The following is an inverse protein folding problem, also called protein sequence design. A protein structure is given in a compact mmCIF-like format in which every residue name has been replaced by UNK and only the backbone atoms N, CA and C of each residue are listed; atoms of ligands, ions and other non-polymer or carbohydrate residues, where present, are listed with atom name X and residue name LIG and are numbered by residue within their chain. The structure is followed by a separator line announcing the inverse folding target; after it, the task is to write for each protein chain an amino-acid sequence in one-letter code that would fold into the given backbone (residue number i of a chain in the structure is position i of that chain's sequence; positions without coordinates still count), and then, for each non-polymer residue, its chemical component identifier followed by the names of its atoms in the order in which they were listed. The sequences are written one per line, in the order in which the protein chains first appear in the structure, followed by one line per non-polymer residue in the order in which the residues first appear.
data_IF_390051314696
#
_entry.id   IF_390051314696
#
_cell.length_a   1.000
_cell.length_b   1.000
_cell.length_c   1.000
_cell.angle_alpha   90.00
_cell.angle_beta   90.00
_cell.angle_gamma   90.00
#
_symmetry.space_group_name_H-M   'P 1'
#
loop_
_entity.id
_entity.type
_entity.pdbx_description
1 polymer ?
#
# COMPACT_ATOMS: atom_id res chain seq x y z
N UNK A 1 7.68 -17.89 -8.29
CA UNK A 1 7.13 -16.43 -8.75
C UNK A 1 7.62 -15.58 -10.00
N UNK A 2 6.80 -15.52 -10.34
CA UNK A 2 6.36 -14.77 -12.12
C UNK A 2 6.73 -13.64 -12.00
N UNK A 3 7.11 -13.20 -13.57
CA UNK A 3 7.69 -10.88 -13.44
C UNK A 3 6.45 -10.74 -13.17
N UNK A 4 5.42 -10.58 -13.57
CA UNK A 4 3.84 -10.20 -13.02
C UNK A 4 3.79 -10.44 -11.34
N UNK A 5 3.81 -11.24 -11.29
CA UNK A 5 3.61 -11.38 -9.71
C UNK A 5 4.95 -10.60 -8.35
N UNK A 6 5.67 -10.83 -8.97
CA UNK A 6 6.85 -10.10 -8.42
C UNK A 6 6.72 -8.32 -8.21
N UNK A 7 6.66 -8.10 -9.58
CA UNK A 7 6.05 -6.40 -9.93
C UNK A 7 4.87 -5.78 -8.83
N UNK A 8 3.66 -6.82 -8.84
CA UNK A 8 2.26 -6.78 -8.23
C UNK A 8 2.91 -6.12 -7.06
N UNK A 9 3.42 -6.96 -6.16
CA UNK A 9 3.93 -6.90 -4.50
C UNK A 9 3.93 -5.59 -4.12
N UNK A 10 4.62 -4.81 -4.95
CA UNK A 10 4.14 -3.26 -4.55
C UNK A 10 2.89 -2.96 -4.14
N UNK A 11 1.73 -2.79 -5.41
CA UNK A 11 0.45 -2.91 -5.03
C UNK A 11 -0.46 -3.66 -4.23
N UNK A 12 0.08 -4.79 -4.05
CA UNK A 12 -0.43 -5.49 -2.55
C UNK A 12 -0.78 -4.77 -1.39
N UNK A 13 0.85 -4.56 -1.22
CA UNK A 13 1.28 -3.54 0.09
C UNK A 13 0.54 -2.68 0.26
N UNK A 14 0.44 -1.61 -1.25
CA UNK A 14 -0.11 -0.43 -0.52
C UNK A 14 -1.65 -0.86 0.06
N UNK A 15 -2.11 -1.55 -0.86
CA UNK A 15 -3.62 -2.16 -0.23
C UNK A 15 -3.76 -2.88 0.95
N UNK A 16 -2.60 -3.47 1.22
CA UNK A 16 -2.58 -3.90 3.15
C UNK A 16 -2.70 -2.53 3.82
N UNK A 17 -1.60 -1.58 3.58
CA UNK A 17 -1.62 -0.42 4.05
C UNK A 17 -2.72 0.17 4.09
N UNK A 18 -3.79 0.59 2.96
CA UNK A 18 -4.85 1.05 2.94
C UNK A 18 -5.62 0.56 4.16
N UNK A 19 -5.67 -0.98 3.93
CA UNK A 19 -6.72 -1.60 4.67
C UNK A 19 -6.40 -0.94 6.20
N UNK A 20 -4.97 -1.17 6.69
CA UNK A 20 -5.04 -0.93 8.25
C UNK A 20 -4.86 0.51 8.43
N UNK A 21 -4.68 1.00 7.60
CA UNK A 21 -5.53 2.75 7.97
C UNK A 21 -6.78 3.03 8.27
N UNK A 22 -7.68 2.28 7.65
CA UNK A 22 -9.17 2.33 7.88
C UNK A 22 -9.47 1.65 9.03
N UNK A 23 -8.48 0.09 8.97
CA UNK A 23 -9.04 -0.23 10.60
C UNK A 23 -8.18 0.59 11.72
N UNK A 24 -7.56 1.43 11.54
CA UNK A 24 -7.16 2.21 12.90
C UNK A 24 -7.92 3.34 12.73
N UNK A 25 -8.22 3.98 12.01
CA UNK A 25 -9.47 5.26 11.61
C UNK A 25 -10.42 5.13 12.46
N UNK A 26 -10.79 3.65 12.04
CA UNK A 26 -12.40 3.06 12.47
C UNK A 26 -12.05 2.92 14.01
N UNK A 27 -11.31 2.30 14.77
CA UNK A 27 -11.05 2.05 15.95
C UNK A 27 -10.74 3.88 16.90
N UNK A 28 -10.24 4.60 16.28
CA UNK A 28 -9.57 5.85 16.76
C UNK A 28 -10.92 6.50 17.12
N UNK A 29 -11.71 6.53 15.70
CA UNK A 29 -13.02 7.32 15.75
C UNK A 29 -14.50 6.51 17.07
N UNK A 30 -13.95 5.26 17.46
CA UNK A 30 -15.09 4.90 18.00
C UNK A 30 -14.60 4.88 19.78
N UNK A 31 -13.33 5.62 19.89
CA UNK A 31 -12.69 5.61 21.38
C UNK A 31 -13.38 6.85 21.35
N UNK A 32 -12.90 7.72 20.50
CA UNK A 32 -13.67 9.40 20.97
C UNK A 32 -15.21 9.71 20.48
N UNK A 33 -15.62 8.51 19.65
CA UNK A 33 -16.96 8.78 20.41
C UNK A 33 -17.42 8.33 21.64
N UNK A 34 -16.53 6.91 22.24
CA UNK A 34 -16.71 6.86 23.70
C UNK A 34 -16.64 7.78 24.68
N UNK A 35 -15.69 8.57 24.42
CA UNK A 35 -15.12 9.41 25.08
C UNK A 35 -16.23 11.23 25.31
N UNK A 36 -16.51 11.43 24.28
CA UNK A 36 -17.74 12.54 24.10
C UNK A 36 -18.71 12.36 24.90
N UNK A 37 -19.00 10.67 24.50
CA UNK A 37 -20.74 10.35 25.21
C UNK A 37 -20.30 10.14 27.14
N UNK A 38 -18.91 9.99 27.52
CA UNK A 38 -18.97 10.02 28.85
C UNK A 38 -18.58 11.18 29.45
N UNK A 39 -18.29 12.43 28.88
CA UNK A 39 -18.23 13.23 28.77
C UNK A 39 -19.72 14.23 29.20
N UNK A 40 -20.41 13.84 28.63
CA UNK A 40 -21.63 14.58 28.81
C UNK A 40 -22.85 14.54 29.98
N UNK A 41 -22.25 13.40 30.76
CA UNK A 41 -23.19 12.75 32.10
C UNK A 41 -22.85 13.79 33.16
N UNK A 42 -21.91 14.40 33.47
CA UNK A 42 -22.17 15.48 34.40
C UNK A 42 -21.47 14.95 35.49
N UNK A 43 -21.34 13.77 35.62
CA UNK A 43 -21.19 13.09 36.70
C UNK A 43 -19.57 12.95 37.39
N UNK A 44 -19.34 13.41 38.48
CA UNK A 44 -17.91 12.92 38.59
C UNK A 44 -17.80 11.22 38.90
N UNK A 45 -16.90 10.91 37.76
CA UNK A 45 -16.46 9.68 37.75
C UNK A 45 -15.25 9.87 37.95
N UNK A 46 -15.46 8.38 39.21
CA UNK A 46 -14.11 7.94 40.24
C UNK A 46 -12.84 7.93 39.16
N UNK A 47 -11.42 8.19 39.24
CA UNK A 47 -10.57 7.93 38.93
C UNK A 47 -9.96 6.91 38.34
N UNK A 48 -10.60 6.08 37.43
CA UNK A 48 -10.36 4.88 37.01
C UNK A 48 -10.39 4.73 35.30
N UNK A 49 -9.95 4.50 34.68
CA UNK A 49 -9.78 4.07 33.20
C UNK A 49 -10.80 2.65 33.17
N UNK A 50 -11.87 2.86 32.66
CA UNK A 50 -12.39 1.29 32.70
C UNK A 50 -11.81 0.39 31.84
N UNK A 51 -12.36 -0.92 32.59
CA UNK A 51 -11.50 -1.94 31.63
C UNK A 51 -11.68 -1.97 30.33
N UNK A 52 -13.13 -2.09 29.86
CA UNK A 52 -12.90 -1.80 28.18
C UNK A 52 -12.68 -0.60 27.94
N UNK A 53 -12.15 0.58 28.32
CA UNK A 53 -11.41 1.48 27.89
C UNK A 53 -10.18 1.48 27.56
N UNK A 54 -9.23 0.47 28.40
CA UNK A 54 -8.02 0.22 28.47
C UNK A 54 -7.80 -0.97 27.28
N UNK A 55 -8.79 -1.73 26.99
CA UNK A 55 -8.44 -2.81 26.40
C UNK A 55 -8.94 -2.59 24.60
N UNK A 56 -9.38 -1.07 24.73
CA UNK A 56 -9.15 -0.54 23.50
C UNK A 56 -8.21 -0.12 23.31
N UNK A 57 -7.72 0.59 24.11
CA UNK A 57 -6.19 1.62 23.67
C UNK A 57 -5.50 0.84 23.26
N UNK A 58 -5.55 -0.63 23.90
CA UNK A 58 -4.00 -1.72 23.59
C UNK A 58 -4.56 -2.25 22.01
N UNK A 59 -5.69 -1.97 21.98
CA UNK A 59 -6.12 -2.66 20.17
C UNK A 59 -5.63 -1.48 19.75
N UNK A 60 -5.77 -0.18 19.88
CA UNK A 60 -5.70 1.43 18.95
C UNK A 60 -4.39 1.04 18.89
N UNK A 61 -3.05 0.63 20.09
CA UNK A 61 -1.65 0.66 19.66
C UNK A 61 -1.27 -0.10 19.39
N UNK A 62 -1.73 -1.41 19.06
CA UNK A 62 -1.58 -2.39 18.24
C UNK A 62 -2.10 -2.46 16.70
N UNK A 63 -3.29 -2.05 16.67
CA UNK A 63 -3.29 -1.60 15.29
C UNK A 63 -2.48 -0.45 14.75
N UNK A 64 -2.22 0.67 15.27
CA UNK A 64 -0.67 1.65 15.08
C UNK A 64 0.70 0.67 14.76
N UNK A 65 0.76 -0.45 15.40
CA UNK A 65 1.92 -0.89 15.13
C UNK A 65 1.98 -1.80 13.75
N UNK A 66 1.05 -2.19 13.43
CA UNK A 66 0.70 -2.97 12.57
C UNK A 66 0.53 -2.34 11.16
N UNK A 67 -0.06 -1.24 11.59
CA UNK A 67 0.10 -0.04 10.31
C UNK A 67 1.40 0.42 9.67
N UNK A 68 2.39 1.03 11.04
CA UNK A 68 3.75 0.92 10.52
C UNK A 68 4.60 -0.12 10.28
N UNK A 69 4.34 -1.09 10.64
CA UNK A 69 4.99 -2.23 10.22
C UNK A 69 4.95 -2.56 8.40
N UNK A 70 3.46 -2.29 8.42
CA UNK A 70 3.08 -2.42 6.71
C UNK A 70 3.52 -1.46 6.32
N UNK A 71 3.91 -0.29 6.31
CA UNK A 71 4.31 1.22 5.85
C UNK A 71 5.49 0.33 5.70
N UNK A 72 6.49 0.21 6.58
CA UNK A 72 8.37 -0.45 6.29
C UNK A 72 8.04 -1.26 4.90
N UNK A 73 7.61 -1.96 4.99
CA UNK A 73 7.22 -3.53 4.25
C UNK A 73 7.22 -2.18 2.81
N UNK A 74 5.83 -1.95 2.87
CA UNK A 74 5.50 -1.28 1.41
C UNK A 74 6.61 -0.46 1.04
N UNK A 75 7.12 0.35 1.95
CA UNK A 75 8.51 0.98 1.62
C UNK A 75 9.82 0.25 0.57
N UNK A 76 10.20 -1.04 1.45
CA UNK A 76 11.08 -1.70 0.99
C UNK A 76 10.88 -2.58 0.03
N UNK A 77 9.48 -3.25 0.03
CA UNK A 77 9.42 -3.65 -1.60
C UNK A 77 9.22 -2.67 -2.92
N UNK A 78 8.66 -1.30 -2.39
CA UNK A 78 8.94 -0.32 -3.66
C UNK A 78 10.32 -0.33 -4.03
N UNK A 79 11.33 0.08 -3.07
CA UNK A 79 12.56 -0.14 -3.81
C UNK A 79 13.09 -1.21 -4.13
N UNK A 80 12.39 -2.26 -3.58
CA UNK A 80 13.19 -3.27 -4.47
C UNK A 80 12.80 -3.70 -5.85
N UNK A 81 11.31 -3.40 -5.99
CA UNK A 81 10.98 -3.48 -7.65
C UNK A 81 11.12 -2.03 -7.94
N UNK A 82 11.04 -0.73 -7.73
CA UNK A 82 11.93 0.32 -8.31
C UNK A 82 13.57 0.36 -8.83
N UNK A 83 14.71 -0.27 -7.82
CA UNK A 83 15.86 -1.21 -8.31
C UNK A 83 15.77 -2.05 -9.44
N UNK A 84 14.96 -2.89 -9.66
CA UNK A 84 14.82 -4.00 -11.00
C UNK A 84 14.08 -3.05 -11.70
N UNK A 85 12.87 -2.15 -11.95
CA UNK A 85 13.02 -1.26 -13.25
C UNK A 85 13.88 -0.22 -13.50
N UNK A 86 14.69 0.04 -12.73
CA UNK A 86 15.65 1.49 -13.15
C UNK A 86 16.23 0.51 -14.09
N UNK A 87 16.98 -0.84 -13.87
CA UNK A 87 17.68 -1.30 -14.28
C UNK A 87 17.27 -1.38 -16.20
N UNK A 88 15.95 -1.35 -15.98
CA UNK A 88 15.53 -1.53 -17.51
C UNK A 88 15.39 -0.26 -18.69
N UNK A 89 16.20 0.12 -19.22
CA UNK A 89 16.15 1.36 -20.33
C UNK A 89 14.91 1.20 -21.38
N UNK A 90 14.72 2.68 -21.58
CA UNK A 90 13.68 3.04 -22.85
C UNK A 90 12.36 2.47 -21.96
N UNK A 91 11.61 2.39 -23.07
CA UNK A 91 9.73 2.70 -23.28
C UNK A 91 9.60 1.29 -22.16
N UNK A 92 10.18 0.09 -22.11
CA UNK A 92 10.24 -0.86 -21.14
C UNK A 92 10.12 -0.49 -20.04
N UNK A 93 11.31 0.36 -19.60
CA UNK A 93 11.10 0.65 -18.14
C UNK A 93 10.02 1.55 -17.77
N UNK A 94 9.98 2.83 -18.76
CA UNK A 94 8.96 3.59 -18.30
C UNK A 94 7.05 3.29 -18.02
N UNK A 95 7.37 2.15 -19.11
CA UNK A 95 5.68 1.65 -19.10
C UNK A 95 5.60 0.84 -17.16
N UNK A 96 6.58 -0.02 -17.26
CA UNK A 96 6.88 -0.93 -15.89
C UNK A 96 6.55 0.79 -14.70
N UNK A 97 7.41 1.59 -15.01
CA UNK A 97 7.61 2.35 -13.62
C UNK A 97 6.14 2.93 -13.31
N UNK A 98 5.39 3.51 -14.95
CA UNK A 98 3.68 4.05 -14.23
C UNK A 98 3.22 2.98 -14.15
N UNK A 99 3.04 1.74 -14.27
CA UNK A 99 2.28 0.90 -13.71
C UNK A 99 2.74 0.11 -12.35
N UNK A 100 3.62 0.21 -12.57
CA UNK A 100 4.00 -0.78 -11.00
C UNK A 100 4.39 0.02 -9.53
N UNK A 101 4.79 1.22 -10.10
CA UNK A 101 5.59 2.01 -9.30
C UNK A 101 4.32 3.28 -8.77
N UNK A 102 4.07 3.87 -9.80
CA UNK A 102 2.71 4.99 -10.17
C UNK A 102 1.84 4.62 -9.82
N UNK A 103 1.06 3.37 -10.32
CA UNK A 103 -0.23 2.64 -10.16
C UNK A 103 -1.32 3.04 -11.01
N UNK A 104 -0.33 3.36 -12.02
CA UNK A 104 -1.86 4.02 -13.12
C UNK A 104 -2.40 2.99 -13.76
N UNK A 105 -3.59 3.36 -13.96
CA UNK A 105 -4.53 2.55 -15.08
C UNK A 105 -3.65 2.80 -16.35
N UNK A 106 -4.16 1.56 -17.25
CA UNK A 106 -4.51 1.48 -18.29
C UNK A 106 -4.13 2.82 -19.98
N UNK A 107 -5.34 3.03 -19.20
CA UNK A 107 -5.60 4.25 -20.05
C UNK A 107 -5.15 5.44 -20.20
N UNK A 108 -4.66 5.66 -18.23
CA UNK A 108 -3.54 6.86 -17.87
C UNK A 108 -2.00 6.91 -18.83
N UNK A 109 -2.15 5.99 -18.81
CA UNK A 109 -0.53 5.15 -19.57
C UNK A 109 -0.24 5.46 -20.80
N UNK A 110 -1.66 5.27 -21.67
CA UNK A 110 -1.45 5.01 -22.95
C UNK A 110 -1.52 6.78 -23.44
N UNK A 111 -2.46 7.68 -22.36
CA UNK A 111 -2.33 8.86 -22.75
C UNK A 111 -0.88 9.59 -22.61
N UNK A 112 -0.53 9.23 -21.57
CA UNK A 112 0.92 9.85 -21.22
C UNK A 112 2.00 9.56 -21.86
N UNK A 113 2.02 8.32 -22.59
CA UNK A 113 3.07 7.87 -23.20
C UNK A 113 3.04 7.85 -24.72
N UNK A 114 1.85 8.07 -25.06
CA UNK A 114 1.55 8.81 -26.67
C UNK A 114 1.26 7.04 -26.98
N UNK A 115 0.61 5.90 -26.88
CA UNK A 115 0.53 5.03 -27.16
C UNK A 115 -0.95 4.31 -27.57
N UNK A 116 -0.97 3.44 -28.47
CA UNK A 116 -2.41 2.80 -28.51
C UNK A 116 -2.31 1.69 -27.30
N UNK A 117 -3.96 1.37 -27.07
CA UNK A 117 -3.82 0.16 -26.04
C UNK A 117 -3.48 -0.89 -26.44
N UNK A 118 -3.56 -1.56 -28.09
CA UNK A 118 -2.47 -2.35 -28.47
C UNK A 118 -1.28 -2.37 -28.79
N UNK A 119 -0.60 -1.01 -28.47
CA UNK A 119 1.19 -0.85 -28.24
C UNK A 119 1.64 -0.92 -27.37
N UNK A 120 0.64 -0.33 -26.01
CA UNK A 120 1.03 -0.43 -24.70
C UNK A 120 1.41 -1.98 -24.10
N UNK A 121 0.03 -2.67 -24.22
CA UNK A 121 0.13 -3.74 -24.14
C UNK A 121 1.40 -4.59 -24.86
N UNK A 122 1.32 -4.59 -26.05
CA UNK A 122 2.91 -5.14 -26.52
C UNK A 122 4.15 -4.63 -25.73
N UNK A 123 4.91 -3.38 -25.19
CA UNK A 123 5.62 -3.17 -25.08
C UNK A 123 5.84 -3.49 -23.42
N UNK A 124 4.26 -3.58 -22.72
CA UNK A 124 4.54 -4.51 -21.30
C UNK A 124 4.68 -5.47 -21.43
N UNK A 125 4.62 -6.83 -22.85
CA UNK A 125 5.00 -8.00 -22.83
C UNK A 125 6.55 -8.24 -22.96
N UNK A 126 6.91 -7.44 -23.72
CA UNK A 126 8.04 -7.04 -23.69
C UNK A 126 8.62 -6.87 -22.38
N UNK A 127 8.77 -5.84 -21.56
CA UNK A 127 8.93 -5.19 -20.48
C UNK A 127 8.65 -6.33 -19.41
N UNK A 128 8.22 -7.47 -19.44
CA UNK A 128 7.35 -8.47 -18.51
C UNK A 128 9.10 -9.31 -18.91
N UNK A 129 8.89 -9.91 -20.11
CA UNK A 129 10.04 -11.27 -20.77
C UNK A 129 11.31 -9.99 -19.99
N UNK A 130 12.13 -9.22 -20.64
CA UNK A 130 13.09 -8.83 -19.58
C UNK A 130 13.14 -8.84 -18.41
N UNK A 131 12.00 -8.42 -17.58
CA UNK A 131 12.09 -8.69 -16.33
C UNK A 131 12.38 -10.29 -15.58
N UNK A 132 11.83 -10.87 -16.36
CA UNK A 132 11.43 -12.43 -16.27
C UNK A 132 12.97 -13.23 -16.04
N UNK A 133 13.80 -12.34 -17.42
CA UNK A 133 15.21 -12.94 -18.01
C UNK A 133 16.30 -11.86 -16.46
N UNK A 134 15.72 -11.16 -15.84
CA UNK A 134 16.01 -10.52 -14.74
C UNK A 134 16.30 -10.97 -13.23
N UNK A 135 15.44 -11.60 -13.55
CA UNK A 135 14.81 -12.35 -11.93
C UNK A 135 15.30 -13.53 -12.28
N UNK A 136 15.64 -14.83 -13.57
CA UNK A 136 16.46 -15.94 -13.58
C UNK A 136 17.84 -15.63 -13.51
N UNK A 137 18.59 -14.63 -13.34
CA UNK A 137 20.35 -14.43 -13.58
C UNK A 137 20.50 -13.95 -11.95
N UNK A 138 19.65 -13.55 -10.91
CA UNK A 138 19.74 -13.86 -9.73
C UNK A 138 19.08 -14.83 -9.13
#
# INVERSE_FOLDING_TARGET
MTAKEYLKQYQYAVDRVRRYEEEYESESLLIDSMRSASDNDGMPHGSGISKPTEDKAIRLADRALRLTEARLEAIRIRQDVFDLIDSIDGIEGDVLYQRYINLHKWEEICVMLHYSWQGIHLIHRRALAIVESRLKCT
#
